data_IF_655827265978
#
_entry.id   IF_655827265978
#
_cell.length_a   1.000
_cell.length_b   1.000
_cell.length_c   1.000
_cell.angle_alpha   90.00
_cell.angle_beta   90.00
_cell.angle_gamma   90.00
#
_symmetry.space_group_name_H-M   'P 1'
#
loop_
_entity.id
_entity.type
_entity.pdbx_description
1 polymer ?
#
# COMPACT_ATOMS: atom_id res chain seq x y z
N UNK A 1 -6.10 -12.47 -2.03
CA UNK A 1 -5.46 -10.96 -1.34
C UNK A 1 -4.44 -9.83 -2.34
N UNK A 2 -3.74 -10.56 -3.45
CA UNK A 2 -2.64 -9.88 -4.19
C UNK A 2 -3.59 -9.43 -5.19
N UNK A 3 -4.53 -9.70 -6.14
CA UNK A 3 -5.48 -9.48 -7.06
C UNK A 3 -6.24 -8.28 -6.77
N UNK A 4 -6.85 -8.50 -5.43
CA UNK A 4 -7.73 -7.62 -5.05
C UNK A 4 -7.43 -6.37 -4.79
N UNK A 5 -5.81 -6.01 -4.42
CA UNK A 5 -5.14 -5.02 -3.73
C UNK A 5 -4.55 -4.56 -5.55
N UNK A 6 -3.91 -5.20 -6.05
CA UNK A 6 -2.99 -4.52 -7.63
C UNK A 6 -4.45 -4.07 -8.59
N UNK A 7 -5.00 -4.86 -8.39
CA UNK A 7 -6.34 -4.45 -10.05
C UNK A 7 -6.56 -2.67 -9.53
N UNK A 8 -7.06 -2.33 -8.02
CA UNK A 8 -7.82 -1.38 -7.95
C UNK A 8 -6.06 -0.08 -8.04
N UNK A 9 -5.16 -0.23 -7.18
CA UNK A 9 -4.06 0.54 -6.95
C UNK A 9 -3.71 0.32 -8.77
N UNK A 10 -3.43 -0.27 -9.47
CA UNK A 10 -3.32 -0.24 -11.17
C UNK A 10 -4.10 0.83 -11.71
N UNK A 11 -5.28 0.73 -11.62
CA UNK A 11 -6.67 1.45 -11.72
C UNK A 11 -6.47 3.38 -11.33
N UNK A 12 -5.85 3.30 -10.26
CA UNK A 12 -5.56 4.56 -9.69
C UNK A 12 -4.24 5.05 -10.04
N UNK A 13 -3.10 4.19 -10.31
CA UNK A 13 -2.10 4.72 -11.26
C UNK A 13 -2.46 5.24 -12.25
N UNK A 14 -3.18 4.60 -13.15
CA UNK A 14 -3.44 4.78 -14.72
C UNK A 14 -4.42 6.38 -14.50
N UNK A 15 -4.99 6.70 -13.63
CA UNK A 15 -5.97 7.44 -13.08
C UNK A 15 -7.13 7.48 -13.89
N UNK A 16 -7.63 6.06 -13.97
CA UNK A 16 -8.48 5.64 -14.82
C UNK A 16 -10.05 6.31 -14.19
N UNK A 17 -10.77 6.35 -14.90
CA UNK A 17 -11.96 7.27 -14.51
C UNK A 17 -12.11 8.33 -13.25
N UNK A 18 -10.89 9.02 -13.56
CA UNK A 18 -10.09 10.22 -12.36
C UNK A 18 -10.14 9.49 -10.44
N UNK A 19 -9.92 7.83 -11.03
CA UNK A 19 -9.19 7.38 -9.51
C UNK A 19 -7.57 8.28 -9.96
N UNK A 20 -7.02 8.57 -8.27
CA UNK A 20 -6.11 8.69 -7.60
C UNK A 20 -6.19 8.60 -6.34
N UNK A 21 -4.56 9.65 -5.49
CA UNK A 21 -4.52 9.88 -4.52
C UNK A 21 -3.88 8.35 -4.01
N UNK A 22 -3.40 7.36 -4.88
CA UNK A 22 -2.66 5.99 -4.68
C UNK A 22 -3.39 5.13 -4.11
N UNK A 23 -4.18 5.26 -4.41
CA UNK A 23 -5.96 4.18 -4.11
C UNK A 23 -6.00 4.36 -2.55
N UNK A 24 -5.65 5.76 -1.63
CA UNK A 24 -5.89 5.96 -0.17
C UNK A 24 -7.71 5.40 -0.13
N UNK A 25 -8.43 5.23 -1.27
CA UNK A 25 -9.95 4.61 -0.66
C UNK A 25 -9.67 3.18 -0.57
N UNK A 26 -8.48 2.26 -0.86
CA UNK A 26 -8.49 1.06 -1.13
C UNK A 26 -7.33 0.44 0.24
N UNK A 27 -7.50 1.51 1.18
CA UNK A 27 -6.32 1.31 2.33
C UNK A 27 -6.83 0.06 2.92
N UNK A 28 -8.12 -0.20 2.96
CA UNK A 28 -8.46 -1.28 3.82
C UNK A 28 -8.63 -2.89 3.30
N UNK A 29 -8.75 -2.74 2.19
CA UNK A 29 -7.84 -3.97 1.14
C UNK A 29 -6.73 -4.13 1.28
N UNK A 30 -5.87 -3.36 1.27
CA UNK A 30 -4.52 -3.49 1.44
C UNK A 30 -3.94 -3.98 3.29
N UNK A 31 -4.77 -3.54 3.65
CA UNK A 31 -4.76 -3.99 5.55
C UNK A 31 -4.90 -5.61 5.17
N UNK A 32 -6.23 -5.90 5.07
CA UNK A 32 -6.99 -7.24 5.17
C UNK A 32 -6.61 -8.09 4.15
N UNK A 33 -6.95 -7.99 2.71
CA UNK A 33 -6.79 -8.57 1.60
C UNK A 33 -5.21 -8.90 1.32
N UNK A 34 -4.59 -7.88 1.25
CA UNK A 34 -3.08 -7.97 0.64
C UNK A 34 -2.41 -7.97 1.50
N UNK A 35 -2.53 -7.62 2.83
CA UNK A 35 -1.57 -7.61 4.26
C UNK A 35 -1.64 -8.86 4.35
N UNK A 36 -2.91 -9.00 5.87
CA UNK A 36 -3.13 -9.60 6.93
C UNK A 36 -3.31 -11.20 5.81
N UNK A 37 -4.51 -11.17 5.20
CA UNK A 37 -4.89 -12.60 4.38
C UNK A 37 -3.66 -13.41 4.15
N UNK A 38 -3.21 -12.09 3.33
CA UNK A 38 -1.38 -13.22 2.72
C UNK A 38 -0.58 -13.32 3.82
N UNK A 39 -0.44 -12.74 4.89
CA UNK A 39 0.91 -13.05 5.68
C UNK A 39 0.32 -14.42 6.25
N UNK A 40 -1.03 -14.60 6.43
CA UNK A 40 -1.59 -15.79 6.91
C UNK A 40 -1.68 -16.82 5.94
N UNK A 41 -1.73 -16.63 4.78
CA UNK A 41 -1.38 -18.02 4.17
C UNK A 41 0.22 -18.50 3.76
N UNK A 42 0.89 -17.20 4.05
CA UNK A 42 2.56 -17.95 4.16
C UNK A 42 2.98 -18.40 5.02
N UNK A 43 1.82 -18.21 5.92
CA UNK A 43 2.73 -19.41 7.49
C UNK A 43 1.71 -20.37 7.10
N UNK A 44 0.56 -20.50 6.65
CA UNK A 44 0.02 -21.90 6.48
C UNK A 44 0.74 -22.42 5.42
N UNK A 45 1.17 -22.26 4.63
CA UNK A 45 2.45 -22.50 3.27
C UNK A 45 3.59 -23.14 4.13
N UNK A 46 4.23 -22.20 4.90
CA UNK A 46 5.02 -22.55 5.53
C UNK A 46 4.89 -24.21 6.63
N UNK A 47 3.91 -23.94 6.84
CA UNK A 47 3.67 -25.43 8.06
C UNK A 47 3.65 -26.34 6.71
N UNK A 48 3.01 -26.24 5.56
CA UNK A 48 3.07 -27.33 4.56
C UNK A 48 4.39 -27.64 3.86
N UNK A 49 5.17 -26.89 4.43
CA UNK A 49 6.63 -27.35 3.44
C UNK A 49 7.16 -26.52 1.88
N UNK A 50 5.86 -25.99 1.36
CA UNK A 50 5.60 -24.90 0.54
C UNK A 50 6.77 -23.77 0.17
N UNK A 51 7.78 -23.62 0.35
CA UNK A 51 9.12 -22.40 0.27
C UNK A 51 8.62 -21.46 -0.86
N UNK A 52 8.39 -21.96 -1.70
CA UNK A 52 8.51 -21.20 -2.95
C UNK A 52 7.16 -19.99 -2.42
N UNK A 53 5.78 -20.77 -2.32
CA UNK A 53 4.41 -20.00 -2.25
C UNK A 53 4.56 -19.23 -0.98
N UNK A 54 5.27 -19.99 0.47
CA UNK A 54 5.97 -18.94 1.40
C UNK A 54 6.37 -17.23 1.33
N UNK A 55 7.72 -17.88 0.80
CA UNK A 55 8.33 -16.59 0.60
C UNK A 55 7.39 -15.38 -0.48
N UNK A 56 6.69 -16.10 -1.53
CA UNK A 56 6.17 -15.01 -2.34
C UNK A 56 4.89 -14.64 -1.39
N UNK A 57 3.60 -14.93 -0.72
CA UNK A 57 3.20 -14.72 0.00
C UNK A 57 3.31 -13.59 0.59
N UNK A 58 5.25 -14.32 1.66
CA UNK A 58 4.97 -13.72 2.81
C UNK A 58 5.84 -11.90 2.40
N UNK A 59 6.61 -11.93 0.90
CA UNK A 59 6.92 -10.98 0.71
C UNK A 59 6.12 -9.40 0.00
N UNK A 60 5.27 -10.00 -0.56
CA UNK A 60 3.70 -9.53 -1.41
C UNK A 60 3.04 -8.91 -0.07
N UNK A 61 2.79 -10.17 0.94
CA UNK A 61 1.74 -9.74 2.18
C UNK A 61 2.75 -8.34 2.70
N UNK A 62 3.78 -8.22 2.96
CA UNK A 62 4.77 -7.43 4.06
C UNK A 62 4.73 -5.93 3.38
N UNK A 63 4.74 -5.94 2.17
CA UNK A 63 4.53 -4.89 0.33
C UNK A 63 3.23 -4.05 1.07
N UNK A 64 2.20 -5.52 0.66
CA UNK A 64 0.73 -4.44 1.02
C UNK A 64 0.51 -3.97 2.19
N UNK A 65 1.26 -4.30 3.37
CA UNK A 65 1.23 -3.92 4.87
C UNK A 65 2.11 -2.36 4.90
N UNK A 66 3.20 -2.22 4.47
CA UNK A 66 4.02 -1.46 4.78
C UNK A 66 3.15 -0.30 3.92
N UNK A 67 2.93 -0.29 2.39
CA UNK A 67 2.36 0.33 1.19
C UNK A 67 0.63 1.22 2.20
N UNK A 68 0.04 0.38 3.01
CA UNK A 68 -1.30 0.76 3.45
C UNK A 68 -0.80 1.33 4.86
N UNK A 69 0.49 1.44 5.18
CA UNK A 69 0.91 2.41 6.65
C UNK A 69 1.31 3.28 6.01
N UNK A 70 2.09 3.80 4.97
CA UNK A 70 2.13 4.85 4.27
C UNK A 70 1.30 5.61 4.13
N UNK A 71 -0.14 5.08 3.67
CA UNK A 71 -1.01 6.37 2.95
C UNK A 71 -1.78 6.37 4.61
N UNK A 72 -1.68 5.47 5.85
CA UNK A 72 -2.87 5.58 6.84
C UNK A 72 -2.34 7.39 7.98
N UNK A 73 -3.17 8.13 8.08
CA UNK A 73 -2.71 9.41 8.68
C UNK A 73 -1.97 9.33 9.82
N UNK A 74 -2.45 8.37 10.63
CA UNK A 74 -1.30 7.59 12.31
C UNK A 74 -0.16 7.46 11.83
N UNK A 75 0.29 7.11 10.79
CA UNK A 75 2.09 6.89 10.42
C UNK A 75 2.22 8.59 10.31
N UNK A 76 1.71 9.55 10.21
CA UNK A 76 2.17 10.65 9.29
C UNK A 76 3.12 10.80 7.91
N UNK A 77 3.69 9.76 7.14
CA UNK A 77 4.97 9.62 6.58
C UNK A 77 4.74 10.74 5.75
N UNK A 78 3.76 10.89 5.13
CA UNK A 78 3.52 11.84 3.92
C UNK A 78 3.43 12.99 4.65
N UNK A 79 3.29 13.37 5.81
CA UNK A 79 2.78 14.56 6.28
C UNK A 79 4.18 15.75 6.60
N UNK A 80 5.69 15.08 6.36
CA UNK A 80 6.71 15.80 6.05
C UNK A 80 6.71 16.66 4.96
N UNK A 81 5.91 16.16 4.09
CA UNK A 81 6.11 16.52 2.73
C UNK A 81 5.46 17.50 2.54
N UNK A 82 3.77 17.79 3.58
CA UNK A 82 3.03 18.66 2.94
C UNK A 82 3.92 20.40 3.27
N UNK A 83 3.05 21.34 2.38
CA UNK A 83 3.89 22.56 2.08
C UNK A 83 3.83 23.17 3.10
N UNK A 84 4.41 24.00 4.13
CA UNK A 84 4.72 24.60 5.40
C UNK A 84 3.29 26.23 5.48
N UNK A 85 2.30 26.19 4.48
CA UNK A 85 1.45 27.41 3.89
C UNK A 85 -0.06 26.69 4.05
N UNK A 86 0.24 25.49 4.10
CA UNK A 86 -1.22 24.24 4.03
C UNK A 86 -1.28 23.53 5.29
N UNK A 87 -2.41 23.93 6.15
CA UNK A 87 -2.73 22.56 7.86
C UNK A 87 -3.26 21.34 7.12
N UNK A 88 -3.04 21.11 6.23
CA UNK A 88 -3.33 19.80 5.56
C UNK A 88 -2.51 18.95 5.19
N UNK A 89 -2.14 17.80 5.88
CA UNK A 89 -1.04 17.17 5.69
C UNK A 89 -1.39 16.10 4.78
N UNK A 90 -2.46 15.87 4.38
CA UNK A 90 -3.07 15.18 3.17
C UNK A 90 -2.14 15.76 1.72
N UNK A 91 -2.09 17.20 2.01
CA UNK A 91 -1.51 17.78 0.72
C UNK A 91 0.37 17.10 -0.03
N UNK A 92 0.89 16.65 1.06
CA UNK A 92 2.34 15.84 1.17
C UNK A 92 1.91 14.74 -0.05
N UNK A 93 1.35 14.41 0.05
CA UNK A 93 0.59 12.96 -0.99
C UNK A 93 1.09 13.33 -2.74
N UNK A 94 0.48 14.54 -2.79
CA UNK A 94 0.34 15.14 -4.34
C UNK A 94 1.97 16.03 -4.19
N UNK A 95 3.13 15.85 -3.55
CA UNK A 95 3.89 16.88 -3.98
C UNK A 95 4.73 16.21 -4.59
N UNK A 96 5.69 16.29 -5.28
CA UNK A 96 6.92 15.64 -6.07
C UNK A 96 8.08 15.04 -5.47
N UNK A 97 8.33 15.69 -4.25
CA UNK A 97 9.62 15.50 -3.26
C UNK A 97 8.68 13.75 -2.79
N UNK A 98 7.69 13.84 -2.19
CA UNK A 98 6.92 12.33 -1.96
C UNK A 98 7.06 11.26 -3.17
N UNK A 99 6.56 11.91 -4.02
CA UNK A 99 6.37 10.67 -4.91
C UNK A 99 7.23 10.19 -5.64
N UNK A 100 8.93 10.93 -5.35
CA UNK A 100 10.11 10.22 -6.05
C UNK A 100 10.84 9.39 -4.88
N UNK A 101 10.41 9.87 -3.59
CA UNK A 101 10.36 8.93 -2.42
C UNK A 101 9.95 7.81 -2.26
N UNK A 102 8.58 7.66 -3.01
CA UNK A 102 7.78 6.55 -2.62
C UNK A 102 7.83 5.56 -3.80
N UNK A 103 8.50 6.29 -5.09
CA UNK A 103 8.50 5.23 -6.23
C UNK A 103 9.87 4.96 -6.58
N UNK A 104 11.21 5.36 -5.65
CA UNK A 104 12.59 4.44 -5.21
C UNK A 104 12.73 3.28 -5.08
#
# INVERSE_FOLDING_TARGET
GFILSLSPLSCSLMGWRGSGALGAATIGVYFFMGGLLMILAAVLEWVMGNAFNYVVFATYGGFWLSFAGTLVPSFAAYAYYAPQDENNPAAGLQTGGFQASFGE
#
